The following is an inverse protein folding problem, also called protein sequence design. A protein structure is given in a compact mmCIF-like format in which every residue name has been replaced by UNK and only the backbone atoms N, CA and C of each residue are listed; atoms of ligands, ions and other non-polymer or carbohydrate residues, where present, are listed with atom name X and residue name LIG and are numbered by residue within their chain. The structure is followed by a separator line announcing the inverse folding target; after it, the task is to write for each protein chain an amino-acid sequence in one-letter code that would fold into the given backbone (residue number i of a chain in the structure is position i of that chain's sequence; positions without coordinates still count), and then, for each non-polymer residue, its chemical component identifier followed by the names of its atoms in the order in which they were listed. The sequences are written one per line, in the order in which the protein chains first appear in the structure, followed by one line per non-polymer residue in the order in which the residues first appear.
data_IF_058970139683
#
_entry.id   IF_058970139683
#
_cell.length_a   1.000
_cell.length_b   1.000
_cell.length_c   1.000
_cell.angle_alpha   90.00
_cell.angle_beta   90.00
_cell.angle_gamma   90.00
#
_symmetry.space_group_name_H-M   'P 1'
#
loop_
_entity.id
_entity.type
_entity.pdbx_description
1 polymer ?
#
# COMPACT_ATOMS: atom_id res chain seq x y z
N UNK A 1 -10.25 -1.42 -31.23
CA UNK A 1 -9.32 -2.26 -29.91
C UNK A 1 -9.38 -3.81 -30.53
N UNK A 2 -8.51 -4.14 -30.49
CA UNK A 2 -8.02 -5.46 -31.02
C UNK A 2 -8.72 -6.45 -29.76
N UNK A 3 -10.09 -7.35 -30.05
CA UNK A 3 -10.30 -8.33 -29.63
C UNK A 3 -9.68 -9.55 -29.94
N UNK A 4 -9.38 -10.55 -29.05
CA UNK A 4 -8.58 -12.01 -28.88
C UNK A 4 -9.95 -12.62 -28.84
N UNK A 5 -9.51 -13.91 -29.22
CA UNK A 5 -10.65 -14.97 -28.78
C UNK A 5 -9.80 -15.56 -28.02
N UNK A 6 -9.86 -16.47 -26.63
CA UNK A 6 -9.27 -17.09 -26.09
C UNK A 6 -10.54 -18.16 -25.19
N UNK A 7 -10.17 -19.53 -25.50
CA UNK A 7 -11.12 -20.45 -24.32
C UNK A 7 -10.35 -20.47 -23.38
N UNK A 8 -11.48 -20.18 -22.10
CA UNK A 8 -11.63 -20.38 -20.91
C UNK A 8 -13.03 -21.23 -20.22
N UNK A 9 -12.44 -21.91 -19.40
CA UNK A 9 -13.31 -22.57 -18.78
C UNK A 9 -14.74 -22.08 -17.66
N UNK A 10 -15.79 -22.08 -18.08
CA UNK A 10 -16.94 -21.50 -18.08
C UNK A 10 -16.76 -21.39 -16.45
N UNK A 11 -16.86 -22.58 -15.69
CA UNK A 11 -16.80 -22.63 -14.35
C UNK A 11 -15.66 -21.40 -13.61
N UNK A 12 -14.66 -22.34 -13.88
CA UNK A 12 -13.46 -21.10 -13.91
C UNK A 12 -13.77 -19.38 -13.70
N UNK A 13 -14.37 -19.76 -15.36
CA UNK A 13 -14.91 -17.94 -15.36
C UNK A 13 -15.23 -17.56 -14.23
N UNK A 14 -16.52 -18.36 -14.15
CA UNK A 14 -17.40 -18.26 -13.54
C UNK A 14 -17.16 -17.89 -11.69
N UNK A 15 -16.06 -18.77 -10.67
CA UNK A 15 -15.76 -18.13 -10.16
C UNK A 15 -14.97 -17.15 -9.82
N UNK A 16 -14.13 -17.02 -11.10
CA UNK A 16 -12.87 -15.55 -11.20
C UNK A 16 -13.64 -14.37 -10.84
N UNK A 17 -14.92 -14.29 -11.59
CA UNK A 17 -15.77 -13.34 -11.70
C UNK A 17 -16.27 -12.91 -10.33
N UNK A 18 -17.09 -13.90 -9.41
CA UNK A 18 -17.43 -14.02 -7.84
C UNK A 18 -16.41 -13.52 -6.99
N UNK A 19 -14.94 -14.18 -7.11
CA UNK A 19 -13.80 -13.75 -6.43
C UNK A 19 -13.27 -12.12 -6.66
N UNK A 20 -13.47 -12.19 -7.76
CA UNK A 20 -13.13 -10.84 -7.99
C UNK A 20 -14.47 -9.24 -8.35
N UNK A 21 -15.44 -9.46 -8.06
CA UNK A 21 -16.73 -8.70 -7.98
C UNK A 21 -16.47 -7.89 -9.45
N UNK A 22 -16.60 -8.91 -10.38
CA UNK A 22 -16.34 -8.00 -11.33
C UNK A 22 -17.39 -8.62 -12.50
N UNK A 23 -17.94 -7.22 -13.06
CA UNK A 23 -19.38 -7.90 -13.94
C UNK A 23 -19.34 -8.24 -15.32
N UNK A 24 -17.65 -8.22 -16.17
CA UNK A 24 -17.49 -8.59 -17.60
C UNK A 24 -16.26 -9.96 -17.21
N UNK A 25 -16.47 -10.68 -18.06
CA UNK A 25 -15.00 -11.63 -18.04
C UNK A 25 -13.94 -10.73 -18.51
N UNK A 26 -14.26 -9.82 -19.45
CA UNK A 26 -12.66 -9.14 -19.80
C UNK A 26 -12.45 -7.92 -18.59
N UNK A 27 -12.85 -7.58 -17.96
CA UNK A 27 -12.94 -6.92 -16.43
C UNK A 27 -12.01 -7.72 -15.57
N UNK A 28 -12.69 -9.02 -15.65
CA UNK A 28 -11.69 -10.29 -14.72
C UNK A 28 -10.92 -10.46 -15.36
N UNK A 29 -10.64 -11.27 -16.88
CA UNK A 29 -8.93 -10.83 -17.16
C UNK A 29 -8.28 -9.82 -16.86
N UNK A 30 -8.47 -8.58 -17.17
CA UNK A 30 -7.71 -7.57 -17.26
C UNK A 30 -7.27 -7.50 -15.27
N UNK A 31 -7.84 -7.84 -14.79
CA UNK A 31 -7.59 -7.42 -13.70
C UNK A 31 -6.68 -8.76 -13.08
N UNK A 32 -6.82 -9.98 -13.37
CA UNK A 32 -6.47 -10.87 -13.12
C UNK A 32 -4.34 -10.88 -13.87
N UNK A 33 -4.82 -10.10 -14.83
CA UNK A 33 -3.23 -10.42 -15.97
C UNK A 33 -2.63 -9.11 -14.97
N UNK A 34 -3.19 -7.97 -14.68
CA UNK A 34 -2.54 -6.41 -13.47
C UNK A 34 -2.01 -7.48 -12.45
N UNK A 35 -3.00 -8.06 -11.96
CA UNK A 35 -2.38 -8.66 -10.51
C UNK A 35 -1.02 -9.82 -10.66
N UNK A 36 -0.93 -10.73 -12.24
CA UNK A 36 0.04 -11.03 -11.82
C UNK A 36 1.19 -10.64 -12.37
N UNK A 37 0.97 -9.63 -12.96
CA UNK A 37 2.22 -8.68 -13.55
C UNK A 37 2.68 -8.00 -12.19
N UNK A 38 1.78 -7.61 -11.52
CA UNK A 38 2.01 -6.72 -9.80
C UNK A 38 2.66 -7.48 -9.42
N UNK A 39 2.03 -8.78 -9.48
CA UNK A 39 3.23 -10.38 -8.18
C UNK A 39 4.13 -10.49 -8.76
N UNK A 40 4.52 -10.84 -9.91
CA UNK A 40 5.44 -10.88 -10.74
C UNK A 40 6.58 -10.04 -10.86
N UNK A 41 6.22 -8.43 -10.44
CA UNK A 41 7.24 -7.55 -10.85
C UNK A 41 8.17 -7.31 -9.37
N UNK A 42 7.86 -7.67 -8.31
CA UNK A 42 8.48 -7.69 -6.87
C UNK A 42 9.39 -8.56 -6.45
N UNK A 43 9.92 -9.74 -7.59
CA UNK A 43 10.87 -10.34 -6.55
C UNK A 43 12.64 -9.62 -6.88
N UNK A 44 12.76 -8.75 -7.85
CA UNK A 44 13.76 -7.96 -7.84
C UNK A 44 14.33 -6.58 -7.03
N UNK A 45 12.80 -5.74 -6.53
CA UNK A 45 13.29 -5.00 -5.08
C UNK A 45 13.14 -5.43 -4.00
N UNK A 46 12.37 -6.62 -3.84
CA UNK A 46 13.10 -7.27 -2.20
C UNK A 46 14.03 -7.43 -2.23
N UNK A 47 14.79 -8.32 -2.99
CA UNK A 47 16.02 -8.70 -3.08
C UNK A 47 17.79 -7.78 -2.50
N UNK A 48 16.83 -6.62 -2.65
CA UNK A 48 17.61 -5.51 -2.75
C UNK A 48 17.68 -5.30 -1.63
N UNK A 49 16.85 -4.95 -0.34
CA UNK A 49 15.96 -5.14 1.02
C UNK A 49 16.70 -6.17 1.70
N UNK A 50 16.80 -7.24 1.10
CA UNK A 50 16.87 -8.30 2.46
C UNK A 50 18.91 -8.77 2.15
N UNK A 51 19.65 -8.25 1.52
CA UNK A 51 20.88 -8.00 1.13
C UNK A 51 21.32 -6.87 2.04
N UNK A 52 20.93 -6.20 2.84
CA UNK A 52 21.22 -5.19 3.41
C UNK A 52 21.81 -5.55 5.05
N UNK A 53 23.21 -5.71 4.88
CA UNK A 53 23.62 -5.63 6.81
C UNK A 53 23.93 -4.15 6.77
N UNK A 54 23.14 -3.92 8.12
CA UNK A 54 23.94 -2.62 8.81
C UNK A 54 24.99 -2.99 9.31
N UNK A 55 25.66 -1.61 8.82
CA UNK A 55 27.21 -1.87 10.04
C UNK A 55 26.30 -1.43 11.43
N UNK A 56 27.28 -1.60 12.31
CA UNK A 56 26.62 -1.84 13.35
C UNK A 56 26.90 -0.07 14.04
N UNK A 57 27.78 0.66 13.01
CA UNK A 57 27.72 2.38 13.89
C UNK A 57 26.56 2.91 13.16
N UNK A 58 25.56 2.06 12.35
CA UNK A 58 24.77 2.69 11.76
C UNK A 58 22.89 2.13 12.31
N UNK A 59 22.80 1.33 13.68
CA UNK A 59 22.00 0.87 14.43
C UNK A 59 22.15 1.70 15.94
N UNK A 60 23.63 2.32 15.92
CA UNK A 60 23.39 3.77 17.25
C UNK A 60 22.98 4.87 16.94
N UNK A 61 21.85 5.17 15.83
CA UNK A 61 21.44 6.15 15.53
C UNK A 61 21.04 7.10 16.73
N UNK A 62 21.25 8.54 17.22
CA UNK A 62 20.51 9.13 18.29
C UNK A 62 19.36 9.29 18.17
N UNK A 63 18.50 8.84 19.23
CA UNK A 63 17.38 8.84 19.37
C UNK A 63 16.78 10.40 18.92
N UNK A 64 15.97 11.28 18.22
CA UNK A 64 15.40 12.60 18.09
C UNK A 64 14.06 12.47 18.69
N UNK A 65 14.14 12.83 20.07
CA UNK A 65 12.95 13.48 20.86
C UNK A 65 12.13 14.69 20.37
N UNK A 66 10.79 13.56 20.20
CA UNK A 66 9.96 15.38 19.00
C UNK A 66 9.49 16.35 19.84
N UNK A 67 10.01 17.62 19.48
CA UNK A 67 9.73 19.04 20.04
C UNK A 67 8.90 19.04 20.79
N UNK A 68 8.89 19.25 22.10
CA UNK A 68 7.38 19.55 23.03
C UNK A 68 6.52 20.99 22.43
N UNK A 69 5.65 20.67 22.10
CA UNK A 69 4.91 21.92 21.19
C UNK A 69 4.35 22.60 22.51
N UNK A 70 5.36 24.12 22.13
CA UNK A 70 4.83 25.14 23.43
C UNK A 70 3.44 25.31 23.57
N UNK A 71 2.87 24.66 24.47
CA UNK A 71 1.18 25.19 24.81
C UNK A 71 1.76 26.58 25.26
N UNK A 72 1.20 27.70 23.86
CA UNK A 72 0.76 28.95 24.68
C UNK A 72 -0.18 29.10 25.58
N UNK A 73 0.10 30.10 26.57
CA UNK A 73 -0.27 30.18 27.96
C UNK A 73 -1.94 31.00 27.27
N UNK A 74 -2.51 30.25 27.53
CA UNK A 74 -4.20 30.62 28.18
C UNK A 74 -4.24 31.56 28.92
N UNK A 75 -3.63 32.62 29.55
CA UNK A 75 -3.90 33.63 30.55
C UNK A 75 -5.23 33.69 30.72
N UNK A 76 -5.94 33.27 31.85
CA UNK A 76 -6.89 34.01 32.07
C UNK A 76 -7.16 35.05 33.64
N UNK A 77 -7.34 36.18 32.91
CA UNK A 77 -7.41 37.57 33.61
C UNK A 77 -8.06 38.35 32.81
N UNK A 78 -9.09 38.18 33.12
CA UNK A 78 -10.15 39.65 33.56
C UNK A 78 -11.17 39.41 34.45
N UNK A 79 -10.94 39.71 35.42
CA UNK A 79 -12.20 39.54 36.69
C UNK A 79 -12.89 40.86 36.66
N UNK A 80 -14.26 40.85 36.27
CA UNK A 80 -14.94 41.68 36.25
C UNK A 80 -15.25 42.44 37.52
N UNK A 81 -14.52 43.48 38.14
CA UNK A 81 -14.55 44.23 39.24
C UNK A 81 -16.02 44.71 39.28
N UNK A 82 -16.44 45.09 40.70
CA UNK A 82 -18.39 45.23 41.03
C UNK A 82 -18.43 46.92 40.59
#
# INVERSE_FOLDING_TARGET
MTVTSIDIDKDELALAKEVAGTATARETVELALRTLIAVRRQPSVVERLIGRSFEPDQIDAPTIAPRPLSSSSLSPSDEPSA
#
